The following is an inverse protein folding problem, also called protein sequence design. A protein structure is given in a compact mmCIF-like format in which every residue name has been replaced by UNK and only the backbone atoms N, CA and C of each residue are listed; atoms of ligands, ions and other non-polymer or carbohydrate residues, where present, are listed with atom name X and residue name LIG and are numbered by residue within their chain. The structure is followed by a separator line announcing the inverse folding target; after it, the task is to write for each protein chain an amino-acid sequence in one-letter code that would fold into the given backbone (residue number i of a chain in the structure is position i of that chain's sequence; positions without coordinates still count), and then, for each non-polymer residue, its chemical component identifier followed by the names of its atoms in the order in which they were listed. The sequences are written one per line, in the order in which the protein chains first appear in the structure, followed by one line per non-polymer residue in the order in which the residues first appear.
data_IF_137153723995
#
_entry.id   IF_137153723995
#
_cell.length_a   1.000
_cell.length_b   1.000
_cell.length_c   1.000
_cell.angle_alpha   90.00
_cell.angle_beta   90.00
_cell.angle_gamma   90.00
#
_symmetry.space_group_name_H-M   'P 1'
#
loop_
_entity.id
_entity.type
_entity.pdbx_description
1 polymer ?
#
# COMPACT_ATOMS: atom_id res chain seq x y z
N UNK A 1 9.14 17.59 16.13
CA UNK A 1 10.08 16.40 15.90
C UNK A 1 9.40 15.58 14.69
N UNK A 2 9.78 15.23 13.57
CA UNK A 2 9.28 14.49 12.69
C UNK A 2 9.41 13.45 12.96
N UNK A 3 8.25 12.52 13.12
CA UNK A 3 8.28 10.80 13.37
C UNK A 3 8.57 10.34 12.62
N UNK A 4 9.86 10.11 12.70
CA UNK A 4 10.04 8.49 11.52
C UNK A 4 9.02 7.49 11.20
N UNK A 5 8.50 7.30 10.02
CA UNK A 5 7.90 6.28 10.31
C UNK A 5 8.39 4.92 9.97
N UNK A 6 8.31 4.33 10.96
CA UNK A 6 8.55 2.46 10.77
C UNK A 6 8.73 1.76 9.37
N UNK A 7 7.41 1.62 8.91
CA UNK A 7 7.45 1.65 7.46
C UNK A 7 7.90 1.98 6.44
N UNK A 8 7.95 3.41 6.08
CA UNK A 8 8.44 4.34 4.60
C UNK A 8 10.29 3.98 5.01
N UNK A 9 10.63 3.45 4.00
CA UNK A 9 11.71 3.74 3.44
C UNK A 9 11.76 3.91 1.68
N UNK A 10 13.23 4.84 1.58
CA UNK A 10 13.43 5.35 0.66
C UNK A 10 14.03 4.24 -0.31
N UNK A 11 13.78 4.54 -1.61
CA UNK A 11 13.58 3.10 -2.83
C UNK A 11 14.88 3.10 -3.05
N UNK A 12 16.06 4.34 -2.97
CA UNK A 12 17.24 4.05 -3.03
C UNK A 12 18.32 3.60 -1.91
N UNK A 13 17.62 3.29 -0.65
CA UNK A 13 18.36 2.61 0.21
C UNK A 13 17.79 1.05 0.21
N UNK A 14 17.29 0.73 -1.07
CA UNK A 14 17.07 -0.47 -1.03
C UNK A 14 18.05 -1.61 -2.50
N UNK A 15 19.21 -1.91 -1.61
CA UNK A 15 19.87 -2.70 -2.95
C UNK A 15 19.06 -4.31 -3.31
N UNK A 16 17.56 -3.69 -4.02
CA UNK A 16 16.77 -4.32 -4.74
C UNK A 16 17.35 -5.01 -5.72
N UNK A 17 17.93 -5.89 -6.48
CA UNK A 17 18.13 -6.22 -7.50
C UNK A 17 16.81 -6.64 -8.06
N UNK A 18 16.74 -6.08 -9.40
CA UNK A 18 15.64 -5.91 -10.24
C UNK A 18 14.18 -4.97 -9.95
N UNK A 19 14.25 -4.02 -9.27
CA UNK A 19 13.42 -2.63 -9.21
C UNK A 19 13.88 -1.70 -10.71
N UNK A 20 12.60 -1.39 -11.66
CA UNK A 20 13.10 -0.72 -12.49
C UNK A 20 12.92 0.51 -11.63
N UNK A 21 14.61 1.19 -12.13
CA UNK A 21 14.61 2.60 -11.45
C UNK A 21 13.56 3.70 -10.99
N UNK A 22 13.57 3.90 -10.26
CA UNK A 22 12.30 4.89 -9.82
C UNK A 22 12.93 6.37 -10.37
N UNK A 23 14.05 6.59 -10.86
CA UNK A 23 14.51 8.22 -11.19
C UNK A 23 13.71 7.85 -12.80
N UNK A 24 13.34 6.41 -13.29
CA UNK A 24 12.58 6.57 -14.27
C UNK A 24 11.06 6.70 -14.54
N UNK A 25 10.64 6.65 -13.49
CA UNK A 25 9.33 7.01 -13.44
C UNK A 25 8.91 8.09 -13.76
N UNK A 26 7.81 8.03 -14.72
CA UNK A 26 7.15 9.49 -14.93
C UNK A 26 6.09 10.29 -14.02
N UNK A 27 6.43 10.90 -13.59
CA UNK A 27 5.98 11.65 -12.06
C UNK A 27 4.46 12.41 -12.71
N UNK A 28 4.32 12.75 -13.91
CA UNK A 28 3.01 13.39 -14.22
C UNK A 28 2.23 11.62 -14.24
N UNK A 29 2.58 10.90 -14.93
CA UNK A 29 2.00 9.56 -15.36
C UNK A 29 1.45 9.01 -13.69
N UNK A 30 2.02 9.29 -12.69
CA UNK A 30 1.73 8.74 -11.31
C UNK A 30 0.38 9.62 -10.61
N UNK A 31 0.04 10.32 -11.55
CA UNK A 31 -0.82 11.80 -11.14
C UNK A 31 -1.94 10.61 -11.91
N UNK A 32 -2.17 10.05 -13.16
CA UNK A 32 -3.42 9.79 -13.51
C UNK A 32 -3.95 8.84 -13.12
N UNK A 33 -5.20 8.76 -13.07
CA UNK A 33 -6.54 7.61 -12.95
C UNK A 33 -6.23 6.44 -14.41
N UNK A 34 -6.44 5.40 -13.59
CA UNK A 34 -6.36 4.13 -14.52
C UNK A 34 -7.43 3.07 -14.31
N UNK A 35 -7.63 2.04 -14.90
CA UNK A 35 -8.60 0.83 -14.79
C UNK A 35 -9.03 0.51 -13.16
N UNK A 36 -7.55 0.06 -12.26
CA UNK A 36 -7.23 -0.15 -11.07
C UNK A 36 -7.27 1.07 -9.93
N UNK A 37 -6.71 2.21 -10.40
CA UNK A 37 -6.27 3.26 -9.35
C UNK A 37 -7.47 4.78 -10.10
N UNK A 38 -8.76 3.78 -10.01
CA UNK A 38 -9.88 4.97 -9.95
C UNK A 38 -10.13 6.44 -8.81
N UNK A 39 -8.69 6.86 -9.05
CA UNK A 39 -8.58 7.97 -7.74
C UNK A 39 -9.68 9.54 -7.80
N UNK A 40 -10.11 9.75 -9.39
CA UNK A 40 -11.55 10.38 -9.70
C UNK A 40 -12.56 10.05 -9.23
N UNK A 41 -13.02 8.84 -9.29
CA UNK A 41 -14.05 8.03 -8.38
C UNK A 41 -15.06 9.05 -7.44
N UNK A 42 -15.92 9.53 -7.35
CA UNK A 42 -16.61 9.88 -6.07
C UNK A 42 -16.44 9.61 -5.11
N UNK A 43 -16.50 8.71 -4.85
CA UNK A 43 -16.52 8.20 -3.42
C UNK A 43 -14.86 8.07 -2.81
N UNK A 44 -14.10 7.93 -3.49
CA UNK A 44 -12.12 7.96 -3.43
C UNK A 44 -12.39 9.68 -2.99
N UNK A 45 -12.88 10.16 -3.96
CA UNK A 45 -12.62 11.81 -3.66
C UNK A 45 -12.78 12.51 -2.55
N UNK A 46 -14.27 12.10 -2.37
CA UNK A 46 -14.86 12.31 -0.51
C UNK A 46 -13.93 11.38 0.25
N UNK A 47 -14.01 10.42 0.66
CA UNK A 47 -12.45 10.00 1.47
C UNK A 47 -11.39 10.62 1.55
N UNK A 48 -10.94 10.72 0.41
CA UNK A 48 -9.72 11.67 0.86
C UNK A 48 -9.82 13.26 1.20
N UNK A 49 -11.13 13.93 1.08
CA UNK A 49 -11.58 15.33 1.49
C UNK A 49 -11.83 14.65 3.11
N UNK A 50 -12.43 13.68 3.67
CA UNK A 50 -12.53 12.92 4.82
C UNK A 50 -11.16 13.07 5.50
N UNK A 51 -10.57 12.72 5.22
CA UNK A 51 -9.20 11.94 5.44
C UNK A 51 -7.77 13.45 5.94
N UNK A 52 -8.17 14.26 5.38
CA UNK A 52 -7.47 15.91 5.07
C UNK A 52 -8.01 16.86 5.66
N UNK A 53 -9.25 16.48 6.34
CA UNK A 53 -9.52 17.78 7.08
C UNK A 53 -8.94 17.89 8.39
N UNK A 54 -8.50 19.21 7.98
CA UNK A 54 -7.66 19.75 9.11
C UNK A 54 -5.81 20.18 8.78
N UNK A 55 -5.65 19.07 7.83
CA UNK A 55 -4.36 19.18 7.57
C UNK A 55 -3.85 19.58 6.67
N UNK A 56 -2.49 20.42 6.56
CA UNK A 56 -2.02 21.07 6.13
C UNK A 56 -0.40 20.41 5.66
N UNK A 57 0.56 19.59 6.80
CA UNK A 57 1.64 19.23 6.46
C UNK A 57 1.39 17.67 5.63
N UNK A 58 2.30 17.45 4.64
CA UNK A 58 2.27 17.00 3.98
C UNK A 58 2.65 15.39 4.34
N UNK A 59 3.88 14.77 5.26
CA UNK A 59 3.93 14.09 5.95
C UNK A 59 2.85 13.34 6.96
N UNK A 60 1.73 14.43 7.24
CA UNK A 60 0.51 14.19 8.12
C UNK A 60 -0.33 13.61 7.46
N UNK A 61 -0.53 14.15 6.31
CA UNK A 61 -1.60 14.08 5.13
C UNK A 61 -1.17 12.21 4.40
N UNK A 62 0.15 11.95 4.29
CA UNK A 62 0.64 10.66 3.68
C UNK A 62 0.24 9.65 4.58
N UNK A 63 1.13 9.80 6.40
CA UNK A 63 0.53 9.17 7.22
C UNK A 63 -0.83 9.20 7.63
N UNK A 64 -1.82 10.07 7.50
CA UNK A 64 -2.86 9.71 7.40
C UNK A 64 -3.94 9.03 6.89
N UNK A 65 -3.57 8.70 5.31
CA UNK A 65 -3.65 7.80 4.24
C UNK A 65 -2.74 6.49 4.96
N UNK A 66 -2.02 6.21 5.47
CA UNK A 66 -1.39 4.95 5.39
C UNK A 66 -2.06 4.29 6.70
N UNK A 67 -2.22 5.02 7.55
CA UNK A 67 -2.76 4.28 8.83
C UNK A 67 -4.48 3.99 8.39
N UNK A 68 -5.15 4.86 7.59
CA UNK A 68 -6.66 4.22 6.88
C UNK A 68 -6.67 2.87 6.75
N UNK A 69 -5.23 2.89 5.75
CA UNK A 69 -5.47 1.50 4.81
C UNK A 69 -4.85 0.42 5.55
N UNK A 70 -3.99 0.82 6.50
CA UNK A 70 -3.52 -0.21 7.19
C UNK A 70 -4.28 -0.88 8.31
N UNK A 71 -5.07 0.33 9.46
CA UNK A 71 -6.00 -0.29 10.18
C UNK A 71 -7.28 -0.53 9.27
N UNK A 72 -8.21 0.65 8.82
CA UNK A 72 -9.40 0.44 8.37
C UNK A 72 -9.99 -0.52 6.94
N UNK A 73 -8.75 -0.66 6.35
CA UNK A 73 -8.91 -1.79 5.32
C UNK A 73 -8.72 -3.39 5.89
N UNK A 74 -8.98 -3.84 6.24
CA UNK A 74 -9.36 -5.59 6.69
C UNK A 74 -8.00 -6.07 5.22
N UNK A 75 -6.96 -7.03 6.20
CA UNK A 75 -6.37 -7.46 5.15
C UNK A 75 -6.26 -9.21 5.35
N UNK A 76 -6.83 -9.69 3.99
CA UNK A 76 -7.38 -10.57 3.37
C UNK A 76 -6.64 -11.41 2.01
N UNK A 77 -5.77 -12.45 2.98
CA UNK A 77 -4.84 -13.48 1.92
C UNK A 77 -5.58 -14.10 0.91
N UNK A 78 -7.27 -14.61 0.77
CA UNK A 78 -7.93 -15.13 -0.19
C UNK A 78 -9.07 -14.31 -0.20
N UNK A 79 -9.13 -12.89 -0.96
CA UNK A 79 -10.67 -12.75 -1.09
C UNK A 79 -11.23 -13.28 -2.18
N UNK A 80 -12.61 -13.20 -2.29
CA UNK A 80 -13.31 -13.65 -3.49
C UNK A 80 -13.32 -12.58 -4.63
N UNK A 81 -13.12 -12.94 -5.43
CA UNK A 81 -12.76 -12.33 -6.67
C UNK A 81 -13.61 -12.60 -8.07
N UNK A 82 -14.67 -12.01 -8.07
CA UNK A 82 -15.79 -12.15 -8.91
C UNK A 82 -15.58 -11.50 -10.18
N UNK A 83 -14.87 -10.67 -10.19
CA UNK A 83 -14.64 -9.64 -11.38
C UNK A 83 -13.75 -9.15 -11.77
N UNK A 84 -13.03 -8.14 -12.76
CA UNK A 84 -12.45 -7.53 -12.59
C UNK A 84 -12.37 -6.14 -11.89
N UNK A 85 -13.93 -5.87 -11.50
CA UNK A 85 -14.42 -4.63 -11.51
C UNK A 85 -13.38 -4.87 -9.32
N UNK A 86 -13.37 -5.91 -9.07
CA UNK A 86 -12.92 -6.30 -7.48
C UNK A 86 -11.68 -5.30 -7.30
N UNK A 87 -10.70 -5.51 -8.13
CA UNK A 87 -9.51 -4.75 -7.94
C UNK A 87 -9.34 -3.44 -8.05
N UNK A 88 -10.44 -2.50 -8.46
CA UNK A 88 -10.52 -1.37 -8.43
C UNK A 88 -10.54 -0.65 -6.84
N UNK A 89 -9.58 0.50 -6.93
CA UNK A 89 -9.62 1.02 -5.81
C UNK A 89 -11.15 1.58 -5.08
N UNK A 90 -11.93 2.22 -5.46
CA UNK A 90 -13.61 2.28 -5.31
C UNK A 90 -14.07 1.19 -4.64
N UNK A 91 -13.87 0.09 -5.38
CA UNK A 91 -14.47 -1.13 -5.07
C UNK A 91 -14.01 -1.37 -3.33
N UNK A 92 -12.53 -1.74 -3.45
CA UNK A 92 -11.89 -1.74 -2.02
C UNK A 92 -12.29 -1.01 -1.04
N UNK A 93 -12.66 -0.07 -1.55
CA UNK A 93 -12.83 1.11 -0.26
C UNK A 93 -14.23 0.73 -0.05
N UNK A 94 -15.77 0.55 -0.81
CA UNK A 94 -16.31 -0.13 -0.52
C UNK A 94 -16.65 -1.18 0.44
N UNK A 95 -15.27 -2.38 -0.02
CA UNK A 95 -15.63 -3.36 0.62
C UNK A 95 -14.91 -3.45 2.12
N UNK A 96 -13.98 -2.61 2.43
CA UNK A 96 -13.25 -2.19 3.50
C UNK A 96 -12.44 -3.68 3.78
N UNK A 97 -11.79 -4.71 2.34
CA UNK A 97 -11.00 -5.60 2.73
C UNK A 97 -10.31 -6.01 1.35
N UNK A 98 -9.38 -6.66 1.43
CA UNK A 98 -8.83 -6.86 0.17
C UNK A 98 -7.44 -7.43 0.62
N UNK A 99 -6.40 -7.92 -0.57
CA UNK A 99 -5.39 -8.50 -0.22
C UNK A 99 -3.90 -7.62 -0.57
N UNK A 100 -2.74 -7.69 -0.51
CA UNK A 100 -1.74 -6.88 -0.75
C UNK A 100 -2.32 -5.63 -1.98
N UNK A 101 -1.93 -6.21 -3.11
CA UNK A 101 -2.25 -5.48 -4.73
C UNK A 101 -4.00 -4.76 -4.12
N UNK A 102 -4.95 -4.87 -4.04
CA UNK A 102 -6.16 -3.96 -3.79
C UNK A 102 -6.30 -3.04 -2.90
N UNK A 103 -5.44 -3.32 -1.64
CA UNK A 103 -5.00 -2.60 -0.65
C UNK A 103 -3.87 -1.34 -1.03
N UNK A 104 -3.15 -1.83 -1.74
CA UNK A 104 -2.04 -1.29 -2.52
C UNK A 104 -2.80 -0.08 -3.76
N UNK A 105 -4.00 -0.38 -4.48
CA UNK A 105 -4.72 0.25 -5.91
C UNK A 105 -5.25 1.17 -4.59
N UNK A 106 -6.00 0.97 -3.53
CA UNK A 106 -6.57 2.08 -2.78
C UNK A 106 -5.78 2.92 -2.12
N UNK A 107 -4.80 2.43 -1.46
CA UNK A 107 -3.83 3.31 -1.36
C UNK A 107 -2.87 4.68 -2.33
N UNK A 108 -2.70 4.02 -3.23
CA UNK A 108 -2.20 4.87 -4.39
C UNK A 108 -3.64 5.54 -4.84
N UNK A 109 -4.60 5.37 -5.24
CA UNK A 109 -5.65 5.88 -5.32
C UNK A 109 -6.16 7.34 -4.14
N UNK A 110 -5.71 6.87 -2.90
CA UNK A 110 -5.85 7.94 -2.16
C UNK A 110 -4.94 8.72 -1.92
N UNK A 111 -3.11 8.50 -2.37
CA UNK A 111 -2.40 9.18 -2.76
C UNK A 111 -2.45 10.37 -3.74
N UNK A 112 -2.81 9.67 -4.73
CA UNK A 112 -3.69 10.36 -6.13
C UNK A 112 -4.60 11.36 -6.10
N UNK A 113 -5.49 11.27 -5.21
CA UNK A 113 -6.44 11.95 -4.95
C UNK A 113 -6.28 13.07 -4.01
N UNK A 114 -5.25 12.93 -3.97
CA UNK A 114 -4.63 14.42 -2.71
C UNK A 114 -3.68 15.04 -3.50
N UNK A 115 -3.33 14.52 -4.46
CA UNK A 115 -2.14 15.00 -5.38
C UNK A 115 -0.67 14.91 -4.97
N UNK A 116 -0.40 13.82 -4.75
CA UNK A 116 0.73 13.24 -4.68
C UNK A 116 1.29 11.71 -5.94
N UNK A 117 2.19 12.32 -6.31
CA UNK A 117 2.31 10.85 -7.39
C UNK A 117 2.51 9.62 -6.43
N UNK A 118 1.86 9.27 -7.18
CA UNK A 118 2.07 7.35 -6.62
C UNK A 118 1.89 6.36 -7.62
N UNK A 119 2.47 5.44 -6.84
CA UNK A 119 2.72 3.84 -8.04
C UNK A 119 2.60 2.50 -7.01
N UNK A 120 2.63 1.64 -7.56
CA UNK A 120 2.60 0.22 -7.30
C UNK A 120 4.23 -0.45 -7.54
N UNK A 121 4.62 -0.52 -6.53
CA UNK A 121 5.97 -1.63 -6.33
C UNK A 121 5.63 -2.82 -5.80
N UNK A 122 5.72 -4.33 -6.82
CA UNK A 122 6.16 -5.56 -6.95
C UNK A 122 7.58 -5.58 -5.97
N UNK A 123 7.31 -6.89 -5.33
CA UNK A 123 8.43 -7.50 -4.77
C UNK A 123 8.50 -8.95 -4.30
N UNK A 124 9.09 -9.66 -4.52
CA UNK A 124 9.48 -10.89 -3.72
C UNK A 124 9.52 -10.86 -1.83
N UNK A 125 9.07 -11.26 -1.71
CA UNK A 125 8.79 -11.05 0.34
C UNK A 125 9.04 -12.59 0.90
N UNK A 126 9.66 -12.56 1.94
CA UNK A 126 9.48 -14.33 2.72
C UNK A 126 8.61 -13.44 3.55
N UNK A 127 7.62 -14.40 4.07
CA UNK A 127 6.70 -14.42 5.25
C UNK A 127 6.90 -16.09 5.79
N UNK A 128 7.65 -15.53 7.20
CA UNK A 128 8.01 -17.01 7.80
C UNK A 128 6.66 -17.60 8.73
N UNK A 129 5.96 -16.97 8.92
CA UNK A 129 4.62 -16.45 9.98
C UNK A 129 3.63 -17.45 8.57
N UNK A 130 3.38 -16.63 7.36
CA UNK A 130 2.55 -17.54 6.28
C UNK A 130 2.92 -19.23 6.52
N UNK A 131 4.30 -19.44 6.46
CA UNK A 131 4.47 -20.90 6.34
C UNK A 131 3.75 -21.73 7.57
N UNK A 132 3.92 -21.32 8.66
CA UNK A 132 2.86 -21.96 9.67
C UNK A 132 1.35 -21.97 9.25
N UNK A 133 0.49 -21.53 8.82
CA UNK A 133 -0.77 -21.46 8.15
C UNK A 133 -0.80 -22.35 7.12
N UNK A 134 -2.63 -22.73 6.93
CA UNK A 134 -2.91 -23.94 6.05
C UNK A 134 -2.50 -23.14 4.45
N UNK A 135 -2.11 -22.06 4.69
CA UNK A 135 -1.84 -21.53 3.53
C UNK A 135 -0.17 -21.97 2.70
N UNK A 136 0.51 -22.41 3.42
CA UNK A 136 2.18 -23.00 3.51
C UNK A 136 2.08 -23.75 1.98
N UNK A 137 0.99 -24.09 1.35
CA UNK A 137 1.50 -24.71 -0.18
C UNK A 137 0.68 -24.20 -1.20
N UNK A 138 0.65 -22.29 -0.56
CA UNK A 138 0.29 -21.42 -1.71
C UNK A 138 1.33 -21.01 -1.99
N UNK A 139 2.56 -20.71 -1.20
CA UNK A 139 3.87 -20.15 -1.16
C UNK A 139 5.06 -21.24 -0.96
N UNK A 140 5.76 -21.51 -2.06
CA UNK A 140 6.44 -22.52 -1.34
C UNK A 140 7.93 -21.67 -1.18
N UNK A 141 8.62 -22.37 -0.39
CA UNK A 141 9.48 -21.75 0.48
C UNK A 141 9.12 -20.31 1.18
N UNK A 142 7.98 -20.13 1.34
CA UNK A 142 7.64 -19.07 1.97
C UNK A 142 8.00 -17.88 0.99
N UNK A 143 8.03 -17.82 0.26
CA UNK A 143 8.38 -16.75 -1.30
C UNK A 143 6.71 -16.28 -1.95
N UNK A 144 6.68 -15.11 -0.88
CA UNK A 144 5.32 -14.58 -1.86
C UNK A 144 6.16 -13.40 -3.15
N UNK A 145 5.51 -14.17 -4.32
CA UNK A 145 6.03 -13.27 -5.42
C UNK A 145 5.25 -12.85 -5.86
N UNK A 146 5.36 -11.44 -6.10
CA UNK A 146 4.96 -10.00 -6.43
C UNK A 146 3.86 -9.71 -5.38
N UNK A 147 4.33 -9.34 -4.07
CA UNK A 147 4.14 -8.82 -3.15
C UNK A 147 3.79 -7.27 -3.56
N UNK A 148 2.32 -6.84 -3.40
CA UNK A 148 2.32 -5.40 -4.10
C UNK A 148 2.22 -4.53 -2.44
N UNK A 149 3.12 -3.73 -3.11
CA UNK A 149 2.88 -2.05 -1.71
C UNK A 149 2.85 -0.74 -2.52
N UNK A 150 2.56 -0.02 -1.79
CA UNK A 150 2.48 1.73 -1.95
C UNK A 150 3.85 2.45 -2.28
N UNK A 151 4.09 3.25 -3.75
CA UNK A 151 5.41 4.00 -3.93
C UNK A 151 4.57 5.46 -3.52
N UNK A 152 5.28 6.84 -2.89
CA UNK A 152 5.01 7.71 -2.76
C UNK A 152 5.95 9.07 -3.46
N UNK A 153 5.63 9.56 -4.10
CA UNK A 153 6.86 10.66 -4.20
C UNK A 153 6.18 12.13 -3.11
N UNK A 154 7.52 12.55 -2.76
CA UNK A 154 7.56 13.53 -1.60
C UNK A 154 8.80 14.30 -1.33
N UNK A 155 8.81 15.21 -0.74
CA UNK A 155 10.30 16.17 -0.96
C UNK A 155 11.16 15.34 -1.86
N UNK A 156 10.79 15.54 -3.22
CA UNK A 156 12.00 15.05 -3.98
C UNK A 156 12.10 13.62 -4.09
N UNK A 157 11.34 12.98 -3.57
CA UNK A 157 12.26 11.57 -3.57
C UNK A 157 10.99 10.64 -3.56
N UNK A 158 11.15 9.08 -3.80
CA UNK A 158 10.22 7.81 -3.68
C UNK A 158 10.50 7.25 -2.45
N UNK A 159 8.58 7.41 -1.70
CA UNK A 159 9.00 6.80 -0.41
C UNK A 159 8.22 4.98 -0.32
N UNK A 160 8.60 3.86 -0.09
CA UNK A 160 7.42 2.89 0.30
C UNK A 160 6.75 2.85 1.46
N UNK A 161 5.50 2.92 1.02
CA UNK A 161 4.68 2.50 2.32
C UNK A 161 3.80 1.19 2.26
N UNK A 162 4.03 0.24 2.90
CA UNK A 162 3.49 -0.88 2.80
C UNK A 162 2.50 -1.21 3.87
N UNK A 163 1.39 -0.93 3.90
CA UNK A 163 -0.23 -1.10 4.70
C UNK A 163 -0.33 -2.22 4.59
N UNK A 164 -0.17 -2.72 4.28
CA UNK A 164 -0.58 -4.47 3.86
C UNK A 164 -1.25 -5.27 5.37
N UNK A 165 -0.40 -5.42 6.14
CA UNK A 165 -0.46 -5.85 7.95
C UNK A 165 -1.32 -4.47 8.35
N UNK A 166 -2.05 -4.80 9.44
CA UNK A 166 -3.18 -3.93 10.68
C UNK A 166 -1.80 -3.70 11.58
N UNK A 167 -2.29 -3.00 12.40
CA UNK A 167 -1.06 -2.03 13.76
C UNK A 167 -0.85 -3.98 14.53
N UNK A 168 -2.41 -4.24 14.87
CA UNK A 168 -2.68 -5.26 15.89
C UNK A 168 -1.91 -7.20 15.06
N UNK A 169 -1.87 -7.11 14.37
CA UNK A 169 -1.02 -8.25 13.16
C UNK A 169 0.38 -7.91 13.34
N UNK A 170 1.34 -7.07 12.93
CA UNK A 170 2.48 -6.45 12.99
C UNK A 170 2.79 -6.69 14.46
N UNK A 171 1.78 -5.80 15.45
CA UNK A 171 2.16 -6.59 16.61
C UNK A 171 2.46 -7.52 17.09
N UNK A 172 1.65 -8.42 16.89
CA UNK A 172 1.68 -9.88 17.21
C UNK A 172 2.93 -10.72 16.66
N UNK A 173 3.06 -10.44 15.30
CA UNK A 173 4.54 -10.54 14.34
C UNK A 173 6.05 -9.92 15.04
N UNK A 174 6.28 -9.34 15.15
CA UNK A 174 7.35 -8.61 16.04
C UNK A 174 7.63 -8.71 17.11
N UNK A 175 6.31 -9.58 18.15
CA UNK A 175 6.95 -10.16 19.07
C UNK A 175 7.33 -11.55 19.21
N UNK A 176 7.86 -12.40 17.79
CA UNK A 176 7.66 -13.39 17.66
C UNK A 176 9.28 -13.32 16.97
N UNK A 177 9.71 -12.52 16.31
CA UNK A 177 10.86 -12.26 15.63
C UNK A 177 12.22 -11.63 16.87
N UNK A 178 11.83 -11.61 18.05
CA UNK A 178 12.87 -11.20 18.90
C UNK A 178 12.96 -12.46 19.73
N UNK A 179 13.19 -13.53 19.30
CA UNK A 179 13.73 -14.73 20.02
C UNK A 179 14.70 -15.78 18.75
#
# INVERSE_FOLDING_TARGET
GKQKFMAASTLSELSITGMADPNGLDINACLLADNWIDHDHPEIVKKAKELMAGIEDDWEKINTIFEFIRDEIVYNFAPIIESMADWKASTVLVHKNGMCHQKSNLQVALFRAVGFPAAISYQSAIDYPLLKTRYKEMIPNGVLAYHALGVVHVDGQWYRMDATLDSGLCNRRDRKSVV
#
